data_IF_543189354044
#
_entry.id   IF_543189354044
#
_cell.length_a   1.000
_cell.length_b   1.000
_cell.length_c   1.000
_cell.angle_alpha   90.00
_cell.angle_beta   90.00
_cell.angle_gamma   90.00
#
_symmetry.space_group_name_H-M   'P 1'
#
loop_
_entity.id
_entity.type
_entity.pdbx_description
1 polymer ?
#
# COMPACT_ATOMS: atom_id res chain seq x y z
N UNK A 1 -13.37 2.21 12.98
CA UNK A 1 -12.91 1.60 11.77
C UNK A 1 -11.18 1.04 11.80
N UNK A 2 -10.93 0.27 11.68
CA UNK A 2 -9.37 -0.35 12.27
C UNK A 2 -8.85 -0.20 11.14
N UNK A 3 -9.06 -0.43 10.01
CA UNK A 3 -8.23 -0.57 8.65
C UNK A 3 -8.30 -0.33 7.68
N UNK A 4 -8.60 0.17 6.33
CA UNK A 4 -9.26 -0.30 4.87
C UNK A 4 -7.90 -0.09 4.19
N UNK A 5 -8.75 -1.00 3.02
CA UNK A 5 -7.85 -1.38 1.55
C UNK A 5 -8.71 -0.91 0.70
N UNK A 6 -8.47 0.27 -0.51
CA UNK A 6 -9.26 0.45 -1.67
C UNK A 6 -8.00 0.04 -2.94
N UNK A 7 -8.92 -1.15 -3.77
CA UNK A 7 -8.48 -1.47 -4.96
C UNK A 7 -9.02 -1.52 -5.70
N UNK A 8 -8.48 -1.37 -7.13
CA UNK A 8 -9.16 -1.83 -8.23
C UNK A 8 -9.17 -3.12 -9.34
N UNK A 9 -9.78 -3.45 -9.75
CA UNK A 9 -9.91 -4.89 -10.21
C UNK A 9 -8.26 -4.88 -10.96
N UNK A 10 -7.79 -4.16 -11.80
CA UNK A 10 -6.57 -4.22 -11.81
C UNK A 10 -5.51 -4.68 -11.23
N UNK A 11 -6.33 -4.42 -10.07
CA UNK A 11 -4.50 -4.75 -8.87
C UNK A 11 -4.07 -3.33 -8.09
N UNK A 12 -4.34 -1.99 -8.56
CA UNK A 12 -3.93 -0.83 -8.49
C UNK A 12 -4.51 -0.75 -6.91
N UNK A 13 -3.61 -0.58 -6.05
CA UNK A 13 -4.23 -0.28 -4.66
C UNK A 13 -4.35 1.10 -4.72
N UNK A 14 -5.54 2.23 -4.50
CA UNK A 14 -5.80 3.21 -4.21
C UNK A 14 -5.06 3.98 -2.95
N UNK A 15 -5.70 3.19 -1.79
CA UNK A 15 -5.52 3.38 -1.06
C UNK A 15 -5.36 2.35 0.54
N UNK A 16 -4.51 2.27 1.11
CA UNK A 16 -3.98 1.58 1.93
C UNK A 16 -3.69 2.26 3.67
N UNK A 17 -4.78 1.74 4.55
CA UNK A 17 -4.54 2.49 5.50
C UNK A 17 -5.00 1.77 7.28
N UNK A 18 -3.94 1.70 8.18
CA UNK A 18 -4.64 0.89 9.59
C UNK A 18 -3.99 2.36 10.64
N UNK A 19 -5.14 2.45 11.20
CA UNK A 19 -5.15 3.08 12.86
C UNK A 19 -3.99 3.45 13.38
N UNK A 20 -3.25 4.41 13.74
CA UNK A 20 -1.86 4.20 14.14
C UNK A 20 -1.57 3.72 15.30
N UNK A 21 -2.60 3.40 16.59
CA UNK A 21 -2.68 2.78 17.43
C UNK A 21 -2.65 1.29 17.41
N UNK A 22 -2.99 0.57 16.14
CA UNK A 22 -3.33 -0.60 15.79
C UNK A 22 -2.14 -1.32 14.86
N UNK A 23 -1.38 -0.43 14.35
CA UNK A 23 -0.23 -0.51 13.33
C UNK A 23 0.98 -1.50 13.52
N UNK A 24 1.53 -1.92 13.14
CA UNK A 24 2.32 -3.19 13.22
C UNK A 24 1.74 -4.81 13.75
N UNK A 25 -0.27 -4.53 14.53
CA UNK A 25 -0.19 -5.84 14.36
C UNK A 25 -0.85 -6.96 13.01
N UNK A 26 -0.39 -6.82 12.06
CA UNK A 26 -0.33 -7.65 10.65
C UNK A 26 -1.73 -7.27 10.13
N UNK A 27 -2.64 -6.33 10.72
CA UNK A 27 -3.76 -6.08 9.91
C UNK A 27 -3.55 -5.44 8.30
N UNK A 28 -2.80 -4.69 8.23
CA UNK A 28 -1.93 -4.05 6.82
C UNK A 28 -1.61 -5.61 5.87
N UNK A 29 -0.97 -6.14 6.25
CA UNK A 29 -0.77 -7.41 6.07
C UNK A 29 -2.14 -8.47 5.75
N UNK A 30 -2.95 -8.50 6.42
CA UNK A 30 -4.45 -9.71 6.06
C UNK A 30 -5.35 -8.83 5.10
N UNK A 31 -5.33 -7.51 5.00
CA UNK A 31 -5.81 -6.99 4.11
C UNK A 31 -5.03 -7.03 2.71
N UNK A 32 -3.76 -6.87 2.89
CA UNK A 32 -3.25 -7.70 0.94
C UNK A 32 -2.95 -8.67 0.78
N UNK A 33 -3.56 -10.04 2.30
CA UNK A 33 -3.27 -11.34 1.65
C UNK A 33 -4.75 -11.74 1.10
N UNK A 34 -5.82 -10.48 2.01
CA UNK A 34 -7.50 -10.98 1.35
C UNK A 34 -7.43 -10.27 -0.41
N UNK A 35 -6.78 -9.54 -0.28
CA UNK A 35 -6.78 -9.38 -1.71
C UNK A 35 -6.46 -10.56 -2.62
N UNK A 36 -5.33 -11.06 -2.74
CA UNK A 36 -4.27 -11.73 -3.06
C UNK A 36 -5.19 -13.19 -2.72
N UNK A 37 -5.63 -13.52 -2.01
CA UNK A 37 -6.56 -14.70 -1.79
C UNK A 37 -7.51 -15.08 -2.03
N UNK A 38 -8.36 -14.25 -1.42
CA UNK A 38 -9.84 -13.94 -1.81
C UNK A 38 -10.29 -13.53 -2.68
N UNK A 39 -9.80 -11.89 -3.13
CA UNK A 39 -10.17 -11.52 -4.45
C UNK A 39 -9.25 -11.97 -5.36
N UNK A 40 -8.30 -13.06 -5.49
CA UNK A 40 -7.77 -13.40 -6.67
C UNK A 40 -6.69 -12.76 -7.47
N UNK A 41 -6.70 -11.06 -7.07
CA UNK A 41 -5.34 -10.27 -7.43
C UNK A 41 -4.33 -10.59 -7.72
N UNK A 42 -4.01 -10.88 -8.85
CA UNK A 42 -2.65 -11.22 -9.29
C UNK A 42 -1.55 -10.51 -9.40
N UNK A 43 -1.56 -8.89 -9.35
CA UNK A 43 -0.81 -8.78 -9.35
C UNK A 43 -1.23 -7.15 -8.61
N UNK A 44 -0.26 -6.69 -7.99
CA UNK A 44 -0.72 -5.44 -7.03
C UNK A 44 0.57 -4.40 -7.04
N UNK A 45 0.00 -3.24 -7.07
CA UNK A 45 1.05 -1.98 -7.55
C UNK A 45 0.32 -0.88 -6.82
N UNK A 46 1.10 -0.18 -5.83
CA UNK A 46 0.27 0.78 -5.09
C UNK A 46 1.86 2.06 -5.39
N UNK A 47 1.23 3.49 -4.99
CA UNK A 47 1.61 4.79 -5.18
C UNK A 47 1.73 5.52 -3.84
N UNK A 48 2.86 6.08 -3.45
CA UNK A 48 2.36 6.83 -2.05
C UNK A 48 3.88 7.79 -2.14
N UNK A 49 3.22 9.03 -1.75
CA UNK A 49 4.05 10.18 -1.12
C UNK A 49 5.25 9.70 -0.24
N UNK A 50 6.36 10.37 -0.26
CA UNK A 50 7.67 9.65 0.82
C UNK A 50 7.35 9.48 2.19
N UNK A 51 6.62 8.12 2.25
CA UNK A 51 6.58 7.59 3.75
C UNK A 51 7.05 6.72 4.08
N UNK A 52 8.15 6.64 5.32
CA UNK A 52 9.29 5.77 5.39
C UNK A 52 8.48 4.79 5.68
N UNK A 53 7.05 4.34 6.82
CA UNK A 53 6.54 3.40 7.76
C UNK A 53 5.80 2.22 6.03
N UNK A 54 5.40 2.86 5.38
CA UNK A 54 4.66 2.49 4.13
C UNK A 54 5.66 1.37 3.22
N UNK A 55 7.10 2.46 3.58
CA UNK A 55 7.74 2.27 2.52
C UNK A 55 8.49 0.76 3.07
N UNK A 56 9.01 0.60 4.25
CA UNK A 56 9.19 -0.51 4.76
C UNK A 56 8.11 -1.68 4.87
N UNK A 57 6.76 -1.54 5.05
CA UNK A 57 5.92 -2.37 4.81
C UNK A 57 5.94 -3.43 3.44
N UNK A 58 5.49 -1.96 2.24
CA UNK A 58 5.72 -2.23 1.10
C UNK A 58 6.92 -3.36 1.00
N UNK A 59 8.38 -3.22 1.28
CA UNK A 59 9.15 -4.08 1.25
C UNK A 59 9.59 -5.21 1.60
N UNK A 60 9.13 -5.37 3.01
CA UNK A 60 8.63 -6.76 3.81
C UNK A 60 7.84 -7.70 2.54
N UNK A 61 6.79 -7.05 1.91
CA UNK A 61 5.41 -7.83 0.87
C UNK A 61 6.14 -7.88 -0.58
N UNK A 62 7.58 -7.68 -0.62
CA UNK A 62 8.42 -8.09 -2.27
C UNK A 62 7.77 -6.97 -3.19
N UNK A 63 7.09 -5.92 -2.51
CA UNK A 63 6.80 -4.97 -3.57
C UNK A 63 8.36 -4.75 -4.08
N UNK A 64 8.18 -4.64 -5.45
CA UNK A 64 9.01 -3.83 -6.03
C UNK A 64 8.66 -2.44 -6.42
N UNK A 65 10.29 -1.82 -6.64
CA UNK A 65 10.47 -0.58 -7.11
C UNK A 65 10.19 -0.29 -8.40
N UNK A 66 8.99 0.44 -8.88
CA UNK A 66 9.42 0.60 -10.40
C UNK A 66 10.52 1.58 -10.70
N UNK A 67 11.25 1.59 -11.89
CA UNK A 67 11.92 2.60 -12.75
C UNK A 67 11.60 3.69 -12.65
N UNK A 68 10.45 3.85 -13.28
CA UNK A 68 9.67 4.82 -13.13
C UNK A 68 9.14 5.59 -11.70
N UNK A 69 9.61 7.00 -11.56
CA UNK A 69 9.06 7.33 -9.93
C UNK A 69 8.18 8.74 -10.52
N UNK A 70 7.29 8.94 -9.96
CA UNK A 70 6.72 10.36 -9.70
C UNK A 70 6.88 11.06 -8.59
N UNK A 71 7.60 12.10 -8.70
CA UNK A 71 7.65 13.29 -7.61
C UNK A 71 6.39 14.69 -7.61
N UNK A 72 6.06 14.66 -6.18
CA UNK A 72 5.09 16.13 -6.55
C UNK A 72 6.12 17.34 -6.16
N UNK A 73 6.03 17.81 -6.83
CA UNK A 73 6.75 19.12 -7.22
C UNK A 73 5.51 20.57 -6.53
N UNK A 74 6.01 21.06 -5.30
CA UNK A 74 6.02 22.14 -4.32
C UNK A 74 6.40 23.56 -4.94
N UNK A 75 6.00 24.66 -5.00
CA UNK A 75 6.40 25.82 -4.85
C UNK A 75 6.60 26.27 -3.57
N UNK A 76 7.32 26.48 -2.65
CA UNK A 76 7.77 27.09 -1.74
C UNK A 76 7.61 28.64 -1.69
N UNK A 77 6.86 29.63 -1.19
CA UNK A 77 6.82 30.48 -1.01
C UNK A 77 6.84 30.90 0.39
#
# INVERSE_FOLDING_TARGET
MIGALSLQPSGRINFLWVDFSLRNKGIGSALIGHAVNELNIKKLTINFPNNASLMGFVKRWNFEKDSISQYEMYLTL
#
